data_IF_294326523841
#
_entry.id   IF_294326523841
#
_cell.length_a   1.000
_cell.length_b   1.000
_cell.length_c   1.000
_cell.angle_alpha   90.00
_cell.angle_beta   90.00
_cell.angle_gamma   90.00
#
_symmetry.space_group_name_H-M   'P 1'
#
loop_
_entity.id
_entity.type
_entity.pdbx_description
1 polymer ?
#
# COMPACT_ATOMS: atom_id res chain seq x y z
N UNK A 1 17.38 14.30 -19.61
CA UNK A 1 17.16 15.01 -18.36
C UNK A 1 16.03 14.90 -18.16
N UNK A 2 15.79 14.39 -16.37
CA UNK A 2 14.72 15.05 -15.81
C UNK A 2 14.36 16.25 -15.19
N UNK A 3 13.20 16.57 -15.14
CA UNK A 3 12.88 18.36 -14.14
C UNK A 3 13.62 19.46 -15.18
N UNK A 4 12.89 19.22 -17.03
CA UNK A 4 13.43 20.38 -17.15
C UNK A 4 12.15 21.13 -17.31
N UNK A 5 11.19 21.48 -16.56
CA UNK A 5 9.64 22.33 -16.41
C UNK A 5 8.85 22.30 -17.92
N UNK A 6 9.23 20.82 -18.58
CA UNK A 6 8.33 20.67 -19.75
C UNK A 6 6.81 20.49 -19.74
N UNK A 7 6.06 21.19 -19.93
CA UNK A 7 4.38 20.73 -19.66
C UNK A 7 4.22 20.05 -18.26
N UNK A 8 4.10 21.25 -16.96
CA UNK A 8 4.41 20.93 -16.18
C UNK A 8 3.03 21.71 -15.46
N UNK A 9 2.08 21.34 -15.44
CA UNK A 9 0.31 21.83 -15.11
C UNK A 9 0.48 21.87 -13.29
N UNK A 10 0.56 23.18 -12.93
CA UNK A 10 -0.11 22.67 -11.10
C UNK A 10 -0.50 24.18 -11.13
N UNK A 11 -1.92 23.23 -10.57
CA UNK A 11 -2.77 24.26 -9.73
C UNK A 11 -2.37 25.48 -8.91
N UNK A 12 -3.30 26.47 -8.95
CA UNK A 12 -2.75 27.76 -8.12
C UNK A 12 -2.66 27.16 -6.69
N UNK A 13 -4.19 26.55 -6.31
CA UNK A 13 -3.99 26.29 -4.58
C UNK A 13 -3.26 25.21 -4.37
N UNK A 14 -2.18 24.46 -5.36
CA UNK A 14 -1.12 23.48 -4.26
C UNK A 14 -0.65 24.08 -3.44
N UNK A 15 -0.17 23.44 -2.17
CA UNK A 15 1.11 23.54 -1.85
C UNK A 15 2.30 22.95 -1.55
N UNK A 16 2.96 23.38 -1.81
CA UNK A 16 4.57 22.45 -2.55
C UNK A 16 5.46 23.28 -1.29
N UNK A 17 5.79 22.02 -0.68
CA UNK A 17 6.92 22.00 0.22
C UNK A 17 8.55 22.45 -0.30
N UNK A 18 9.19 22.74 0.57
CA UNK A 18 10.76 22.91 0.28
C UNK A 18 11.29 22.27 -0.46
N UNK A 19 12.18 22.25 -1.33
CA UNK A 19 13.16 21.18 -1.92
C UNK A 19 11.93 20.18 -3.34
N UNK A 20 10.95 20.66 -2.94
CA UNK A 20 10.05 19.52 -4.16
C UNK A 20 10.39 19.63 -5.61
N UNK A 21 10.79 18.12 -6.46
CA UNK A 21 11.54 18.27 -7.63
C UNK A 21 9.25 17.66 -8.06
N UNK A 22 9.36 18.34 -9.50
CA UNK A 22 8.44 17.80 -10.39
C UNK A 22 8.76 17.81 -11.76
N UNK A 23 8.76 16.18 -12.53
CA UNK A 23 9.01 15.89 -13.57
C UNK A 23 7.88 17.03 -14.80
N UNK A 24 8.90 16.24 -15.99
CA UNK A 24 8.20 17.17 -17.35
C UNK A 24 6.79 15.89 -17.02
N UNK A 25 5.80 16.61 -18.11
CA UNK A 25 4.80 16.57 -18.65
C UNK A 25 3.30 15.88 -17.09
N UNK A 26 3.68 16.50 -16.18
CA UNK A 26 3.04 15.87 -14.75
C UNK A 26 2.07 17.53 -15.04
N UNK A 27 0.65 16.65 -14.42
CA UNK A 27 -0.32 17.43 -13.68
C UNK A 27 -0.73 17.42 -12.59
N UNK A 28 -0.94 18.49 -11.52
CA UNK A 28 -1.25 18.24 -9.91
C UNK A 28 -2.47 19.48 -10.27
N UNK A 29 -3.15 19.01 -9.51
CA UNK A 29 -4.71 19.24 -9.97
C UNK A 29 -5.09 20.10 -8.45
N UNK A 30 -6.11 20.68 -7.98
CA UNK A 30 -6.40 21.29 -6.98
C UNK A 30 -6.58 20.68 -5.87
N UNK A 31 -5.95 21.24 -4.67
CA UNK A 31 -6.09 21.13 -3.28
C UNK A 31 -5.22 19.93 -2.68
N UNK A 32 -4.14 19.96 -3.98
CA UNK A 32 -2.72 18.98 -3.13
C UNK A 32 -1.84 19.45 -2.50
N UNK A 33 -1.62 18.84 -1.51
CA UNK A 33 -0.59 19.31 -0.61
C UNK A 33 0.69 18.20 -0.70
N UNK A 34 1.69 18.92 -1.35
CA UNK A 34 3.03 17.82 -1.44
C UNK A 34 4.17 18.93 -0.18
N UNK A 35 5.05 17.72 0.82
CA UNK A 35 5.48 17.73 1.91
C UNK A 35 7.07 17.86 1.28
N UNK A 36 7.66 18.47 2.18
CA UNK A 36 9.03 18.77 1.55
C UNK A 36 10.00 17.75 1.37
N UNK A 37 11.44 18.16 0.57
CA UNK A 37 12.14 16.78 0.03
C UNK A 37 11.25 15.82 -1.28
N UNK A 38 10.22 16.00 -1.07
CA UNK A 38 8.95 15.10 -2.68
C UNK A 38 9.52 15.25 -3.88
N UNK A 39 10.00 13.82 -4.53
CA UNK A 39 10.46 13.95 -5.97
C UNK A 39 8.95 12.95 -6.51
N UNK A 40 8.26 13.72 -7.38
CA UNK A 40 7.54 13.47 -8.74
C UNK A 40 7.77 13.17 -9.59
N UNK A 41 8.53 12.37 -10.57
CA UNK A 41 8.82 11.52 -11.57
C UNK A 41 8.07 11.90 -13.10
N UNK A 42 8.38 12.54 -14.12
CA UNK A 42 7.40 12.50 -15.28
C UNK A 42 6.39 11.66 -15.47
N UNK A 43 5.36 12.18 -15.99
CA UNK A 43 4.15 12.17 -16.57
C UNK A 43 3.68 11.67 -15.78
N UNK A 44 3.12 12.49 -14.32
CA UNK A 44 2.16 11.99 -12.82
C UNK A 44 0.89 12.51 -13.04
N UNK A 45 0.26 12.52 -12.67
CA UNK A 45 -1.24 12.44 -12.09
C UNK A 45 -1.24 12.87 -10.68
N UNK A 46 -1.60 13.94 -9.91
CA UNK A 46 -1.52 13.78 -9.32
C UNK A 46 -3.10 14.39 -8.32
N UNK A 47 -3.98 13.82 -7.91
CA UNK A 47 -5.15 14.88 -7.49
C UNK A 47 -6.22 14.35 -8.13
N UNK A 48 -6.00 13.74 -9.39
CA UNK A 48 -7.09 13.52 -10.33
C UNK A 48 -8.56 12.87 -9.68
N UNK A 49 -9.16 13.36 -10.31
CA UNK A 49 -11.10 14.03 -9.79
C UNK A 49 -11.66 12.57 -10.27
N UNK A 50 -12.62 11.78 -9.62
CA UNK A 50 -12.87 10.75 -9.72
C UNK A 50 -14.09 11.44 -10.91
N UNK A 51 -14.75 10.00 -10.96
CA UNK A 51 -16.11 10.23 -11.95
C UNK A 51 -16.92 11.54 -12.18
N UNK A 52 -17.18 11.11 -10.78
CA UNK A 52 -18.13 12.50 -10.40
C UNK A 52 -17.95 13.88 -10.99
N UNK A 53 -16.70 14.23 -10.70
CA UNK A 53 -16.56 15.77 -11.82
C UNK A 53 -16.92 15.71 -12.98
N UNK A 54 -16.88 15.02 -13.51
CA UNK A 54 -17.82 14.93 -14.91
C UNK A 54 -19.28 15.09 -15.01
N UNK A 55 -19.88 14.55 -13.78
CA UNK A 55 -21.36 14.74 -13.52
C UNK A 55 -22.26 15.84 -13.03
N UNK A 56 -21.10 16.18 -12.56
CA UNK A 56 -21.18 17.89 -11.99
C UNK A 56 -19.94 18.93 -11.54
N UNK A 57 -19.53 18.90 -12.97
CA UNK A 57 -18.41 19.97 -12.97
C UNK A 57 -18.47 21.59 -12.32
N UNK A 58 -19.40 22.28 -12.42
CA UNK A 58 -19.66 23.29 -11.81
C UNK A 58 -19.78 23.68 -10.52
N UNK A 59 -19.90 22.37 -9.62
CA UNK A 59 -20.06 22.20 -8.04
C UNK A 59 -19.21 21.54 -7.86
N UNK A 60 -18.57 20.31 -8.38
CA UNK A 60 -17.56 19.87 -8.11
C UNK A 60 -15.93 20.69 -7.19
N UNK A 61 -16.01 20.02 -6.09
CA UNK A 61 -14.48 20.66 -5.46
C UNK A 61 -14.21 19.55 -5.45
N UNK A 62 -12.67 19.54 -5.21
CA UNK A 62 -11.53 18.48 -5.31
C UNK A 62 -10.91 18.16 -4.26
N UNK A 63 -11.58 17.38 -3.26
CA UNK A 63 -10.96 16.84 -1.65
C UNK A 63 -9.87 17.00 -1.78
N UNK A 64 -9.05 17.47 -0.66
CA UNK A 64 -7.49 17.38 -0.06
C UNK A 64 -6.93 16.08 -0.88
N UNK A 65 -5.97 15.94 -1.26
CA UNK A 65 -4.72 14.91 -1.41
C UNK A 65 -3.72 15.56 -0.56
N UNK A 66 -2.95 14.55 0.10
CA UNK A 66 -1.81 14.91 1.19
C UNK A 66 -0.67 13.78 0.52
N UNK A 67 0.13 14.22 0.02
CA UNK A 67 1.45 13.68 0.14
C UNK A 67 2.45 14.55 0.98
N UNK A 68 2.70 13.31 2.09
CA UNK A 68 3.51 14.12 2.95
C UNK A 68 5.34 13.93 2.62
N UNK A 69 6.48 14.72 3.11
CA UNK A 69 7.35 14.71 3.33
C UNK A 69 8.23 13.61 2.66
N UNK A 70 9.81 13.80 1.85
CA UNK A 70 10.56 12.49 1.56
C UNK A 70 9.40 11.75 0.59
N UNK A 71 8.72 11.85 0.06
CA UNK A 71 8.02 10.88 -0.55
C UNK A 71 8.81 10.87 -1.77
N UNK A 72 8.66 9.71 -2.75
CA UNK A 72 9.43 9.71 -4.04
C UNK A 72 7.97 8.54 -4.99
N UNK A 73 7.64 9.19 -5.64
CA UNK A 73 6.52 9.15 -6.38
C UNK A 73 6.90 8.94 -8.16
N UNK A 74 7.59 7.64 -8.39
CA UNK A 74 7.66 7.35 -9.66
C UNK A 74 6.77 7.69 -11.19
N UNK A 75 7.71 7.38 -12.07
CA UNK A 75 7.21 7.75 -13.91
C UNK A 75 5.57 7.37 -14.01
N UNK A 76 4.53 7.91 -14.73
CA UNK A 76 3.20 7.34 -14.98
C UNK A 76 2.23 7.04 -13.45
N UNK A 77 2.68 7.96 -12.80
CA UNK A 77 1.73 7.17 -11.44
C UNK A 77 0.07 7.65 -11.82
N UNK A 78 -0.73 7.18 -11.50
CA UNK A 78 -2.06 8.38 -10.91
C UNK A 78 -2.28 8.40 -9.44
N UNK A 79 -2.57 9.67 -8.98
CA UNK A 79 -3.28 9.29 -7.49
C UNK A 79 -4.48 10.13 -8.03
N UNK A 80 -5.65 9.79 -7.10
CA UNK A 80 -7.13 10.33 -7.45
C UNK A 80 -6.81 11.66 -5.98
N UNK A 81 -7.47 12.45 -6.32
CA UNK A 81 -8.23 13.03 -5.07
C UNK A 81 -8.74 12.85 -4.14
N UNK A 82 -8.60 13.44 -2.59
CA UNK A 82 -8.94 12.91 -1.53
C UNK A 82 -8.43 11.75 -0.74
N UNK A 83 -6.91 11.60 -1.05
CA UNK A 83 -6.29 10.39 -0.36
C UNK A 83 -4.89 11.07 0.07
N UNK A 84 -4.80 10.45 1.01
CA UNK A 84 -3.82 10.62 2.18
C UNK A 84 -2.43 9.73 2.70
N UNK A 85 -1.43 10.46 2.09
CA UNK A 85 -0.34 9.32 2.53
C UNK A 85 1.13 9.99 3.41
N UNK A 86 1.28 8.96 3.92
CA UNK A 86 2.10 9.36 5.29
C UNK A 86 3.88 9.56 4.84
N UNK A 87 4.62 9.77 5.61
CA UNK A 87 6.05 10.31 5.11
C UNK A 87 6.61 9.29 4.42
N UNK A 88 7.41 9.59 3.39
CA UNK A 88 8.22 8.40 3.00
C UNK A 88 7.77 7.53 1.65
N UNK A 89 6.68 7.72 0.85
CA UNK A 89 5.76 7.15 0.28
C UNK A 89 6.56 6.94 -0.50
N UNK A 90 6.51 5.71 -1.36
CA UNK A 90 7.55 5.49 -2.65
C UNK A 90 6.09 4.53 -3.02
N UNK A 91 6.57 4.87 -4.74
CA UNK A 91 5.85 4.06 -6.06
C UNK A 91 7.02 3.62 -6.58
N UNK A 92 6.18 2.45 -7.44
CA UNK A 92 6.89 2.02 -8.31
C UNK A 92 6.44 2.38 -9.85
N UNK A 93 6.42 2.21 -11.23
CA UNK A 93 5.89 2.75 -12.03
C UNK A 93 4.34 2.50 -12.23
N UNK A 94 3.58 3.49 -13.15
CA UNK A 94 2.65 2.66 -13.70
C UNK A 94 1.52 2.40 -12.19
N UNK A 95 1.77 3.30 -11.02
CA UNK A 95 0.86 2.88 -10.25
C UNK A 95 -0.10 3.36 -10.40
N UNK A 96 -1.71 2.69 -9.84
CA UNK A 96 -2.54 3.79 -9.85
C UNK A 96 -3.70 3.40 -8.48
N UNK A 97 -3.44 4.85 -7.92
CA UNK A 97 -4.32 4.98 -6.42
C UNK A 97 -5.56 5.88 -6.13
N UNK A 98 -6.72 5.19 -6.31
CA UNK A 98 -8.23 5.87 -6.23
C UNK A 98 -8.58 6.40 -5.21
N UNK A 99 -9.62 7.08 -5.31
CA UNK A 99 -10.06 8.48 -4.28
C UNK A 99 -10.05 7.68 -3.08
N UNK A 100 -9.76 8.71 -1.67
CA UNK A 100 -10.14 8.54 -0.23
C UNK A 100 -9.46 7.03 0.47
N UNK A 101 -8.36 7.19 -0.34
CA UNK A 101 -6.82 5.71 0.30
C UNK A 101 -5.94 6.65 0.98
N UNK A 102 -6.21 5.90 2.15
CA UNK A 102 -4.97 6.27 3.57
C UNK A 102 -3.77 5.16 3.63
N UNK A 103 -2.88 5.66 3.28
CA UNK A 103 -1.35 5.23 3.87
C UNK A 103 -0.66 5.62 5.06
N UNK A 104 -0.17 4.93 5.84
CA UNK A 104 0.87 4.95 6.92
C UNK A 104 2.31 5.74 6.19
N UNK A 105 3.10 5.57 7.43
CA UNK A 105 4.51 6.02 7.04
C UNK A 105 5.22 4.93 6.24
N UNK A 106 6.36 5.51 5.36
CA UNK A 106 7.11 4.74 4.23
C UNK A 106 6.54 3.34 3.83
N UNK A 107 5.33 3.43 3.38
CA UNK A 107 4.76 2.35 2.58
C UNK A 107 5.08 2.44 1.27
N UNK A 108 5.27 1.34 0.49
CA UNK A 108 5.52 0.94 -0.61
C UNK A 108 4.28 0.58 -1.52
N UNK A 109 4.20 1.20 -2.78
CA UNK A 109 3.87 1.07 -4.16
C UNK A 109 4.15 0.70 -5.29
N UNK A 110 4.39 -0.49 -5.37
CA UNK A 110 5.35 -1.37 -6.38
C UNK A 110 4.36 -0.88 -7.71
N UNK A 111 5.31 -1.01 -8.76
CA UNK A 111 4.76 -1.14 -10.34
C UNK A 111 3.84 -1.70 -10.59
N UNK A 112 2.86 -0.83 -11.50
CA UNK A 112 1.64 -1.36 -11.66
C UNK A 112 0.47 -1.58 -10.39
N UNK A 113 0.99 -1.46 -9.47
CA UNK A 113 0.27 -1.49 -8.34
C UNK A 113 -1.49 -0.91 -8.11
N UNK A 114 -2.58 -1.54 -8.32
CA UNK A 114 -3.82 -0.82 -8.15
C UNK A 114 -5.01 -0.67 -7.13
N UNK A 115 -5.07 0.30 -6.84
CA UNK A 115 -5.86 0.35 -5.32
C UNK A 115 -6.88 1.23 -5.66
N UNK A 116 -7.88 0.54 -5.58
CA UNK A 116 -9.61 0.91 -5.88
C UNK A 116 -10.71 1.71 -5.34
N UNK A 117 -9.56 2.37 -4.02
CA UNK A 117 -10.28 3.75 -3.25
C UNK A 117 -10.45 3.26 -2.04
N UNK A 118 -11.26 4.04 -0.84
CA UNK A 118 -11.33 3.68 0.16
C UNK A 118 -10.74 2.36 1.07
N UNK A 119 -9.18 2.80 0.43
CA UNK A 119 -8.63 1.90 0.96
C UNK A 119 -7.65 2.06 2.27
N UNK A 120 -7.43 1.73 3.42
CA UNK A 120 -6.43 1.74 4.43
C UNK A 120 -5.11 0.53 4.84
N UNK A 121 -3.92 1.43 4.68
CA UNK A 121 -2.41 0.63 5.06
C UNK A 121 -2.02 0.51 5.64
N UNK A 122 -1.45 0.21 6.55
CA UNK A 122 -0.62 0.53 7.67
C UNK A 122 0.80 0.90 7.43
N UNK A 123 1.27 1.34 8.44
CA UNK A 123 3.04 1.99 8.55
C UNK A 123 3.91 0.71 7.68
N UNK A 124 4.35 0.95 6.94
CA UNK A 124 5.80 -0.01 6.33
C UNK A 124 5.33 -1.29 5.71
N UNK A 125 4.23 -1.19 5.28
CA UNK A 125 3.56 -1.99 4.77
C UNK A 125 3.88 -1.75 2.82
N UNK A 126 3.92 -3.00 2.26
CA UNK A 126 4.59 -3.00 0.83
C UNK A 126 3.67 -3.96 0.15
N UNK A 127 2.63 -2.80 -0.89
CA UNK A 127 2.58 -3.66 -1.75
C UNK A 127 3.21 -3.80 -2.96
N UNK A 128 3.46 -4.88 -3.62
CA UNK A 128 4.46 -5.43 -4.65
C UNK A 128 3.59 -5.40 -6.45
N UNK A 129 4.59 -5.66 -7.11
CA UNK A 129 4.30 -5.22 -8.59
C UNK A 129 2.77 -5.88 -8.84
N UNK A 130 1.96 -5.52 -9.77
CA UNK A 130 0.86 -5.63 -10.20
C UNK A 130 -0.02 -6.61 -8.82
N UNK A 131 0.45 -6.02 -7.98
CA UNK A 131 -1.36 -6.16 -6.50
C UNK A 131 -2.20 -5.20 -7.06
N UNK A 132 -3.58 -6.01 -6.86
CA UNK A 132 -4.84 -5.38 -6.86
C UNK A 132 -5.40 -5.26 -5.52
N UNK A 133 -5.64 -4.22 -5.19
CA UNK A 133 -6.40 -3.58 -3.96
C UNK A 133 -7.90 -3.09 -3.75
N UNK A 134 -8.57 -4.33 -3.76
CA UNK A 134 -9.90 -4.13 -4.19
C UNK A 134 -10.45 -3.00 -2.66
N UNK A 135 -11.60 -2.46 -3.08
CA UNK A 135 -12.69 -1.03 -2.14
C UNK A 135 -12.52 -1.67 -1.12
N UNK A 136 -12.22 -0.69 0.29
CA UNK A 136 -12.42 -0.97 1.92
C UNK A 136 -11.55 -2.14 1.78
N UNK A 137 -10.38 -2.44 1.29
CA UNK A 137 -9.68 -3.36 1.90
C UNK A 137 -8.58 -2.71 2.97
N UNK A 138 -8.62 -3.35 4.45
CA UNK A 138 -7.46 -2.76 5.13
C UNK A 138 -6.48 -3.66 5.25
N UNK A 139 -4.94 -2.95 5.39
CA UNK A 139 -4.23 -3.80 5.65
C UNK A 139 -3.30 -2.92 6.73
N UNK A 140 -2.52 -3.87 7.69
CA UNK A 140 -2.10 -3.57 8.72
C UNK A 140 -0.60 -2.98 8.42
N UNK A 141 0.29 -2.69 9.54
CA UNK A 141 1.31 -2.54 9.39
C UNK A 141 2.06 -3.48 8.95
N UNK A 142 3.09 -3.25 8.45
CA UNK A 142 4.35 -3.80 8.15
C UNK A 142 3.83 -4.95 7.27
N UNK A 143 2.82 -5.48 6.65
CA UNK A 143 2.11 -6.42 5.79
C UNK A 143 3.27 -6.31 4.83
N UNK A 144 3.07 -7.42 4.06
CA UNK A 144 3.89 -7.67 2.59
C UNK A 144 3.10 -8.47 1.89
N UNK A 145 2.39 -7.84 0.45
CA UNK A 145 1.67 -7.90 -0.28
C UNK A 145 2.44 -8.28 -1.62
N UNK A 146 2.74 -9.27 -2.05
CA UNK A 146 3.53 -10.34 -2.93
C UNK A 146 3.01 -9.71 -4.32
N UNK A 147 3.33 -9.89 -5.66
CA UNK A 147 2.67 -9.71 -6.95
C UNK A 147 1.68 -10.37 -7.61
N UNK A 148 1.20 -9.88 -8.07
CA UNK A 148 -0.19 -10.32 -8.57
C UNK A 148 -1.39 -10.79 -8.11
N UNK A 149 -0.84 -10.64 -6.42
CA UNK A 149 -2.29 -10.92 -5.44
C UNK A 149 -3.47 -9.95 -5.59
N UNK A 150 -4.71 -10.82 -5.55
CA UNK A 150 -5.91 -9.63 -5.87
C UNK A 150 -6.69 -9.89 -4.47
N UNK A 151 -7.05 -8.80 -3.71
CA UNK A 151 -8.03 -8.71 -2.86
C UNK A 151 -9.74 -8.17 -3.69
N UNK A 152 -10.73 -9.05 -3.53
CA UNK A 152 -11.54 -8.41 -3.87
C UNK A 152 -12.76 -8.30 -2.96
N UNK A 153 -13.86 -7.75 -3.20
CA UNK A 153 -14.82 -7.33 -2.19
C UNK A 153 -16.46 -7.07 -2.50
N UNK A 154 -16.74 -7.79 -3.65
CA UNK A 154 -18.28 -8.55 -4.40
C UNK A 154 -18.00 -9.50 -3.71
N UNK A 155 -19.21 -10.31 -2.25
CA UNK A 155 -19.20 -11.25 -2.43
C UNK A 155 -20.03 -12.08 -3.30
N UNK A 156 -21.45 -11.60 -3.84
CA UNK A 156 -22.64 -11.62 -4.39
C UNK A 156 -22.41 -11.04 -5.95
N UNK A 157 -21.08 -11.19 -6.63
CA UNK A 157 -21.61 -10.11 -8.03
C UNK A 157 -22.15 -9.93 -8.84
N UNK A 158 -22.77 -9.28 -9.63
CA UNK A 158 -22.60 -7.79 -9.06
C UNK A 158 -23.34 -7.63 -7.57
N UNK A 159 -23.45 -6.75 -6.77
CA UNK A 159 -23.87 -6.39 -6.04
C UNK A 159 -23.39 -4.79 -5.22
N UNK A 160 -24.44 -4.21 -4.68
CA UNK A 160 -24.27 -2.76 -3.81
C UNK A 160 -23.61 -2.84 -2.38
N UNK A 161 -23.44 -4.75 -2.37
CA UNK A 161 -23.30 -4.85 -0.95
C UNK A 161 -21.23 -5.05 -1.11
N UNK A 162 -20.37 -4.10 -0.47
CA UNK A 162 -18.96 -4.97 -0.91
C UNK A 162 -18.30 -5.06 0.47
N UNK A 163 -17.57 -5.86 0.49
CA UNK A 163 -17.20 -6.45 2.02
C UNK A 163 -15.38 -6.13 1.53
N UNK A 164 -14.73 -5.07 2.01
CA UNK A 164 -13.16 -5.23 1.53
C UNK A 164 -12.54 -6.05 2.95
N UNK A 165 -11.61 -7.22 2.28
CA UNK A 165 -11.08 -7.97 3.77
C UNK A 165 -10.09 -6.94 4.61
N UNK A 166 -9.22 -7.76 5.00
CA UNK A 166 -8.39 -6.98 6.48
C UNK A 166 -7.47 -7.96 6.72
N UNK A 167 -6.61 -7.51 6.99
CA UNK A 167 -5.07 -7.94 6.88
C UNK A 167 -4.57 -7.55 8.19
N UNK A 168 -3.68 -8.64 8.91
CA UNK A 168 -3.13 -7.99 10.31
C UNK A 168 -1.66 -7.76 10.28
N UNK A 169 -1.05 -7.19 11.37
CA UNK A 169 -0.12 -6.35 11.17
C UNK A 169 1.12 -7.90 11.09
N UNK A 170 2.21 -7.56 10.13
CA UNK A 170 3.42 -8.48 10.49
C UNK A 170 3.12 -9.64 9.22
N UNK A 171 1.57 -9.82 9.23
CA UNK A 171 1.54 -11.35 7.76
C UNK A 171 1.70 -10.50 6.38
N UNK A 172 2.58 -11.78 5.72
CA UNK A 172 2.79 -11.76 4.84
C UNK A 172 1.77 -12.44 3.69
N UNK A 173 1.51 -12.22 2.51
CA UNK A 173 0.34 -12.56 1.71
C UNK A 173 1.43 -12.57 0.14
N UNK A 174 1.85 -14.30 0.00
CA UNK A 174 2.70 -14.35 -0.86
C UNK A 174 2.50 -14.21 -2.50
N UNK A 175 3.00 -14.57 -3.62
CA UNK A 175 3.04 -14.22 -4.96
C UNK A 175 1.22 -14.99 -5.47
N UNK A 176 0.30 -13.80 -5.87
CA UNK A 176 -0.31 -14.61 -6.96
C UNK A 176 -1.49 -15.08 -6.01
N UNK A 177 -2.26 -15.11 -5.01
CA UNK A 177 -2.95 -14.99 -4.00
C UNK A 177 -4.38 -14.17 -4.50
N UNK A 178 -5.54 -14.71 -4.21
CA UNK A 178 -6.99 -15.03 -4.13
C UNK A 178 -7.45 -14.06 -3.11
N UNK A 179 -7.91 -13.32 -2.81
CA UNK A 179 -8.42 -13.16 -0.63
C UNK A 179 -9.89 -12.55 -1.29
N UNK A 180 -10.81 -13.46 -1.02
CA UNK A 180 -12.85 -13.38 -1.22
C UNK A 180 -12.65 -12.17 -0.28
N UNK A 181 -13.73 -11.78 -0.55
CA UNK A 181 -14.79 -10.68 0.08
C UNK A 181 -14.90 -10.77 1.23
N UNK A 182 -14.66 -9.91 2.13
CA UNK A 182 -14.74 -10.00 3.94
C UNK A 182 -14.03 -10.49 4.80
N UNK A 183 -12.81 -11.53 4.38
CA UNK A 183 -11.93 -12.42 5.31
C UNK A 183 -11.11 -12.04 5.82
N UNK A 184 -10.89 -11.77 6.76
CA UNK A 184 -10.08 -11.72 7.89
C UNK A 184 -9.25 -12.33 8.30
N UNK A 185 -7.78 -12.11 7.86
CA UNK A 185 -6.27 -12.55 8.00
C UNK A 185 -5.91 -11.83 9.42
N UNK A 186 -5.54 -12.89 9.69
CA UNK A 186 -4.91 -12.26 11.34
C UNK A 186 -3.60 -11.73 11.01
N UNK A 187 -2.72 -11.56 12.67
CA UNK A 187 -1.34 -10.77 12.23
C UNK A 187 -0.66 -12.22 12.13
N UNK A 188 0.92 -11.75 11.94
CA UNK A 188 2.00 -12.68 11.42
C UNK A 188 1.72 -13.82 11.02
N UNK A 189 0.15 -14.07 9.49
CA UNK A 189 0.52 -14.95 9.03
C UNK A 189 1.13 -15.25 8.02
N UNK A 190 0.81 -16.28 7.14
CA UNK A 190 1.58 -16.62 6.37
C UNK A 190 1.18 -17.49 4.98
N UNK A 191 0.22 -16.51 3.47
CA UNK A 191 -0.39 -17.13 3.01
C UNK A 191 0.43 -17.52 1.88
N UNK A 192 0.32 -19.15 1.79
CA UNK A 192 1.40 -19.38 0.56
C UNK A 192 0.60 -19.04 -1.17
N UNK A 193 1.94 -19.49 -1.85
CA UNK A 193 1.92 -19.00 -3.14
C UNK A 193 0.06 -19.42 -3.87
N UNK A 194 -0.32 -18.96 -4.58
CA UNK A 194 -1.71 -19.13 -5.95
C UNK A 194 -2.42 -19.44 -4.64
N UNK A 195 -2.67 -18.95 -3.21
CA UNK A 195 -3.64 -19.32 -2.59
C UNK A 195 -5.33 -18.55 -3.07
N UNK A 196 -6.64 -19.45 -2.58
CA UNK A 196 -7.57 -18.56 -2.86
C UNK A 196 -8.43 -18.28 -1.53
N UNK A 197 -7.71 -17.80 -0.36
CA UNK A 197 -8.32 -17.14 0.58
C UNK A 197 -9.68 -17.25 0.98
N UNK A 198 -10.92 -18.20 1.21
CA UNK A 198 -11.82 -17.89 1.40
C UNK A 198 -12.62 -17.69 2.64
N UNK A 199 -11.75 -18.23 3.41
CA UNK A 199 -12.27 -17.86 5.09
C UNK A 199 -11.35 -17.51 6.17
N UNK A 200 -11.85 -16.79 6.78
CA UNK A 200 -10.46 -16.51 8.47
C UNK A 200 -9.60 -17.08 8.40
N UNK A 201 -8.41 -16.89 8.64
CA UNK A 201 -7.09 -16.90 9.41
C UNK A 201 -6.76 -17.12 10.71
N UNK A 202 -6.74 -17.32 11.66
CA UNK A 202 -5.99 -16.91 12.93
C UNK A 202 -4.61 -17.04 12.64
N UNK A 203 -4.43 -15.48 13.60
CA UNK A 203 -2.60 -15.34 13.73
C UNK A 203 -2.16 -16.67 13.98
N UNK A 204 -0.88 -16.11 13.43
CA UNK A 204 0.54 -17.18 13.15
C UNK A 204 0.65 -18.55 12.37
N UNK A 205 -0.96 -17.98 11.54
CA UNK A 205 -1.25 -19.46 10.82
C UNK A 205 -0.29 -19.78 9.39
N UNK A 206 0.14 -20.33 8.75
CA UNK A 206 0.55 -21.01 7.90
C UNK A 206 -0.93 -21.38 6.70
N UNK A 207 -0.81 -20.51 5.64
CA UNK A 207 -2.34 -20.95 5.08
C UNK A 207 -2.12 -21.12 3.77
N UNK A 208 -2.36 -22.33 2.69
CA UNK A 208 -1.89 -22.31 1.52
C UNK A 208 -3.11 -23.19 0.69
N UNK A 209 -3.09 -23.02 -0.26
CA UNK A 209 -4.18 -24.15 -1.55
C UNK A 209 -5.37 -23.32 -1.95
N UNK A 210 -6.39 -24.12 -3.10
CA UNK A 210 -7.06 -23.66 -3.67
C UNK A 210 -8.26 -24.20 -3.02
N UNK A 211 -8.96 -24.53 -1.83
CA UNK A 211 -9.36 -23.38 -1.15
C UNK A 211 -8.28 -23.42 0.13
N UNK A 212 -7.88 -21.89 0.45
CA UNK A 212 -6.30 -21.93 1.34
C UNK A 212 -6.57 -22.82 2.83
N UNK A 213 -5.85 -23.85 2.93
CA UNK A 213 -6.17 -24.28 4.40
C UNK A 213 -5.20 -24.25 5.58
N UNK A 214 -5.45 -23.70 6.67
CA UNK A 214 -4.60 -23.72 7.55
C UNK A 214 -3.54 -24.92 7.55
N UNK A 215 -2.13 -25.10 7.25
CA UNK A 215 -1.14 -26.31 7.39
C UNK A 215 -1.03 -26.40 8.72
N UNK A 216 -0.32 -25.15 9.51
CA UNK A 216 0.66 -25.30 10.56
C UNK A 216 0.86 -24.13 10.71
N UNK A 217 1.53 -23.44 12.33
CA UNK A 217 2.05 -22.26 12.85
C UNK A 217 3.38 -22.31 12.43
N UNK A 218 3.00 -20.41 11.71
CA UNK A 218 4.06 -20.05 11.04
C UNK A 218 6.04 -20.09 11.74
N UNK A 219 5.45 -20.45 13.33
CA UNK A 219 6.80 -20.46 14.33
C UNK A 219 7.63 -21.52 14.15
N UNK A 220 7.26 -22.48 13.29
CA UNK A 220 7.37 -24.32 13.57
C UNK A 220 8.18 -24.39 11.78
N UNK A 221 8.31 -23.11 10.99
CA UNK A 221 9.25 -23.05 9.90
C UNK A 221 10.56 -23.03 10.15
N UNK A 222 11.25 -23.93 9.87
CA UNK A 222 12.75 -23.35 10.21
C UNK A 222 13.53 -22.38 8.84
N UNK A 223 14.36 -21.87 9.95
CA UNK A 223 15.08 -20.74 9.09
C UNK A 223 16.10 -21.51 7.84
N UNK A 224 16.34 -21.31 6.93
CA UNK A 224 16.80 -21.78 5.80
C UNK A 224 18.54 -20.77 5.82
N UNK A 225 19.21 -20.55 6.97
CA UNK A 225 20.61 -19.59 6.83
C UNK A 225 21.09 -20.48 8.25
N UNK A 226 19.88 -21.31 8.71
CA UNK A 226 20.94 -22.38 9.45
C UNK A 226 19.56 -23.40 10.16
N UNK A 227 19.78 -24.70 10.28
CA UNK A 227 19.27 -25.88 10.87
C UNK A 227 18.17 -25.72 12.31
N UNK A 228 18.85 -24.53 12.98
CA UNK A 228 18.72 -24.86 14.57
C UNK A 228 17.26 -23.71 15.00
N UNK A 229 17.21 -22.79 14.31
CA UNK A 229 16.54 -21.43 14.31
C UNK A 229 15.12 -21.64 13.28
N UNK A 230 14.18 -21.12 14.07
CA UNK A 230 13.10 -21.19 13.40
C UNK A 230 12.88 -19.31 12.60
N UNK A 231 12.34 -19.17 11.33
CA UNK A 231 11.99 -18.39 10.63
C UNK A 231 11.74 -17.04 11.13
N UNK A 232 9.91 -17.34 11.98
CA UNK A 232 9.11 -16.41 12.08
C UNK A 232 8.87 -16.20 13.92
N UNK A 233 8.69 -15.12 14.67
CA UNK A 233 8.03 -13.82 13.64
C UNK A 233 9.12 -13.20 12.12
N UNK A 234 8.37 -12.71 11.36
CA UNK A 234 10.18 -12.43 10.44
C UNK A 234 10.76 -10.55 10.99
N UNK A 235 9.95 -9.87 11.46
CA UNK A 235 10.75 -8.98 12.09
C UNK A 235 12.26 -9.16 12.72
N UNK A 236 12.35 -10.45 13.57
CA UNK A 236 13.43 -11.10 14.15
C UNK A 236 14.64 -11.00 12.78
N UNK A 237 14.38 -11.25 11.50
CA UNK A 237 15.07 -12.41 10.74
C UNK A 237 15.18 -11.35 9.70
N UNK A 238 14.99 -10.21 9.32
CA UNK A 238 14.87 -9.63 8.28
C UNK A 238 14.84 -7.73 8.93
N UNK A 239 15.35 -6.95 8.37
CA UNK A 239 15.17 -5.56 8.73
C UNK A 239 15.73 -4.29 7.69
N UNK A 240 16.12 -4.91 6.49
CA UNK A 240 16.35 -4.12 5.22
C UNK A 240 14.63 -3.25 5.28
N UNK A 241 14.99 -2.03 5.12
CA UNK A 241 13.85 -0.70 5.26
C UNK A 241 12.74 -0.74 6.15
N UNK A 242 13.36 -1.04 7.67
CA UNK A 242 12.39 -1.28 8.12
C UNK A 242 12.65 -0.10 9.14
N UNK A 243 11.87 0.03 10.39
CA UNK A 243 12.59 1.28 11.11
C UNK A 243 13.43 0.60 12.32
N UNK A 244 13.81 -0.85 12.34
CA UNK A 244 14.71 -1.33 13.58
C UNK A 244 15.73 -1.64 12.56
N UNK A 245 15.86 -1.28 11.56
CA UNK A 245 17.55 -1.38 10.27
C UNK A 245 18.63 -1.50 11.23
N UNK A 246 20.13 -1.59 11.19
CA UNK A 246 21.10 -2.08 12.36
C UNK A 246 20.79 -1.80 14.03
N UNK A 247 19.45 -1.93 14.60
CA UNK A 247 18.90 -2.02 15.89
C UNK A 247 18.66 -2.78 16.24
N UNK A 248 18.08 -3.75 15.30
CA UNK A 248 17.40 -5.30 16.04
C UNK A 248 16.14 -5.06 15.92
N UNK A 249 14.84 -5.96 15.71
CA UNK A 249 13.78 -5.81 16.31
C UNK A 249 13.12 -5.76 17.67
N UNK A 250 13.92 -6.49 18.41
CA UNK A 250 13.69 -6.94 19.84
C UNK A 250 13.87 -5.22 20.38
N UNK A 251 15.17 -4.63 20.07
CA UNK A 251 15.98 -3.01 20.80
C UNK A 251 14.62 -2.03 20.50
N UNK A 252 14.41 -2.50 18.95
CA UNK A 252 13.24 -1.05 18.46
C UNK A 252 11.78 -1.23 18.80
N UNK A 253 11.70 -2.47 19.50
CA UNK A 253 10.23 -2.82 20.08
C UNK A 253 10.15 -1.83 21.44
N UNK A 254 11.61 -2.36 22.38
CA UNK A 254 11.43 -2.08 23.77
C UNK A 254 11.67 -0.58 23.48
N UNK A 255 12.65 0.40 22.83
CA UNK A 255 12.20 1.70 22.41
C UNK A 255 11.01 2.50 22.25
N UNK A 256 9.77 1.34 21.38
CA UNK A 256 8.64 2.22 20.76
C UNK A 256 7.75 1.70 21.35
N UNK A 257 7.51 0.66 22.81
CA UNK A 257 6.58 0.35 23.73
C UNK A 257 6.46 1.28 25.38
N UNK A 258 7.60 1.57 25.41
CA UNK A 258 7.19 2.88 26.62
C UNK A 258 7.21 3.97 26.35
N UNK A 259 6.35 4.30 25.30
CA UNK A 259 5.61 5.88 24.88
C UNK A 259 4.36 5.94 24.68
#
# INVERSE_FOLDING_TARGET
MKFNNRNVFVDPSVKIGVNVKIGDNSIIYPNVFIGDNTIICNDCIIGEPPSVYYKDMDNYINPPTYISANSMIRSHCIIYAGSEFGEGLITGHRATIREKSKFGINCLISTLADVQGNCEVGDYSRLYSNVHVGEKTKIGKYVFVFPYTVFTNDPLPPSDVLLGATVGDYSIITIHCNILPGVHIGSNCLVGANSVVSRDIEDFSFAIGSPAKRKMDIREIPSKKDSYTNYYPWPNNFERGMPWEKIGFEEWTKLNTQS
#
